data_IF_019554465731
#
_entry.id   IF_019554465731
#
_cell.length_a   1.000
_cell.length_b   1.000
_cell.length_c   1.000
_cell.angle_alpha   90.00
_cell.angle_beta   90.00
_cell.angle_gamma   90.00
#
_symmetry.space_group_name_H-M   'P 1'
#
loop_
_entity.id
_entity.type
_entity.pdbx_description
1 polymer ?
#
# COMPACT_ATOMS: atom_id res chain seq x y z
N UNK A 1 -8.62 -13.56 -8.13
CA UNK A 1 -7.65 -12.98 -7.28
C UNK A 1 -8.57 -13.86 -5.90
N UNK A 2 -7.75 -14.21 -5.17
CA UNK A 2 -7.61 -14.92 -3.90
C UNK A 2 -7.72 -13.64 -2.79
N UNK A 3 -8.48 -13.36 -1.86
CA UNK A 3 -7.79 -12.53 -1.05
C UNK A 3 -8.46 -12.81 0.65
N UNK A 4 -7.47 -12.41 1.31
CA UNK A 4 -7.44 -12.62 3.28
C UNK A 4 -7.78 -11.81 3.65
N UNK A 5 -9.44 -11.10 4.08
CA UNK A 5 -9.68 -10.01 4.81
C UNK A 5 -9.56 -10.43 6.46
N UNK A 6 -9.20 -9.57 7.01
CA UNK A 6 -9.51 -8.98 8.96
C UNK A 6 -9.91 -7.74 9.19
N UNK A 7 -10.92 -8.12 9.83
CA UNK A 7 -11.28 -6.53 10.74
C UNK A 7 -10.71 -6.66 12.03
N UNK A 8 -10.20 -5.61 12.44
CA UNK A 8 -9.61 -6.06 14.16
C UNK A 8 -10.04 -4.87 14.53
N UNK A 9 -9.79 -4.34 16.03
CA UNK A 9 -10.32 -3.28 16.91
C UNK A 9 -9.30 -2.08 16.49
N UNK A 10 -9.17 -0.69 16.15
CA UNK A 10 -8.53 0.41 16.22
C UNK A 10 -7.90 1.04 17.50
N UNK A 11 -7.89 -0.65 18.97
CA UNK A 11 -6.69 -0.08 19.99
C UNK A 11 -5.36 0.28 19.89
N UNK A 12 -4.97 0.69 20.91
CA UNK A 12 -3.29 0.90 20.80
C UNK A 12 -2.84 -0.70 20.93
N UNK A 13 -2.88 -1.78 21.66
CA UNK A 13 -2.68 -3.05 22.04
C UNK A 13 -2.10 -3.59 19.89
N UNK A 14 -3.63 -3.29 19.50
CA UNK A 14 -3.58 -4.15 18.04
C UNK A 14 -2.54 -2.88 16.46
N UNK A 15 -2.69 -1.91 16.81
CA UNK A 15 -2.67 -1.10 16.52
C UNK A 15 -0.87 -1.07 16.47
N UNK A 16 0.14 -1.29 17.69
CA UNK A 16 1.10 -2.09 18.19
C UNK A 16 1.63 -3.14 17.29
N UNK A 17 0.33 -4.25 17.42
CA UNK A 17 0.58 -5.37 16.57
C UNK A 17 0.47 -5.38 14.96
N UNK A 18 -0.04 -4.30 14.72
CA UNK A 18 -0.54 -4.49 13.72
C UNK A 18 0.82 -5.14 12.30
N UNK A 19 1.26 -4.57 12.29
CA UNK A 19 2.54 -5.02 11.52
C UNK A 19 2.98 -6.49 11.85
N UNK A 20 3.15 -7.06 12.59
CA UNK A 20 3.35 -8.56 12.93
C UNK A 20 2.37 -9.37 12.32
N UNK A 21 0.78 -8.97 12.15
CA UNK A 21 0.04 -9.60 12.25
C UNK A 21 -0.06 -9.77 10.38
N UNK A 22 0.00 -8.39 10.08
CA UNK A 22 -0.09 -8.51 8.53
C UNK A 22 0.67 -9.54 7.99
N UNK A 23 2.19 -9.14 8.78
CA UNK A 23 3.29 -10.05 8.23
C UNK A 23 3.03 -11.81 8.56
N UNK A 24 2.08 -11.88 9.08
CA UNK A 24 1.97 -13.79 9.82
C UNK A 24 0.68 -13.90 8.70
N UNK A 25 -0.17 -13.57 8.20
CA UNK A 25 -1.13 -13.21 6.93
C UNK A 25 -0.83 -13.74 6.39
N UNK A 26 0.10 -12.34 5.41
CA UNK A 26 0.69 -12.49 3.84
C UNK A 26 1.62 -13.33 4.12
N UNK A 27 2.76 -13.52 4.62
CA UNK A 27 3.49 -15.17 4.80
C UNK A 27 2.78 -16.32 4.37
N UNK A 28 1.86 -16.66 5.54
CA UNK A 28 1.28 -17.89 5.84
C UNK A 28 -0.02 -17.96 4.57
N UNK A 29 -0.46 -16.43 3.63
CA UNK A 29 -0.89 -17.14 2.44
C UNK A 29 -0.05 -16.76 1.37
N UNK A 30 0.96 -16.73 1.52
CA UNK A 30 1.88 -16.64 0.29
C UNK A 30 1.13 -15.83 -0.18
N UNK A 31 1.06 -14.61 0.03
CA UNK A 31 0.48 -13.64 -0.42
C UNK A 31 1.67 -12.72 -1.10
N UNK A 32 1.45 -11.88 -2.63
CA UNK A 32 2.36 -11.06 -3.34
C UNK A 32 2.26 -9.70 -2.28
N UNK A 33 1.21 -8.91 -2.25
CA UNK A 33 1.26 -8.03 -1.66
C UNK A 33 0.27 -7.92 -0.05
N UNK A 34 0.40 -6.91 0.72
CA UNK A 34 -0.83 -7.27 1.48
C UNK A 34 -1.18 -5.84 2.36
N UNK A 35 -2.00 -4.97 2.65
CA UNK A 35 -2.09 -4.19 3.38
C UNK A 35 -2.95 -4.03 4.75
N UNK A 36 -3.11 -2.90 5.78
CA UNK A 36 -3.34 -2.11 6.68
C UNK A 36 -4.17 -1.00 6.68
N UNK A 37 -5.21 -0.96 6.88
CA UNK A 37 -5.33 0.54 7.14
C UNK A 37 -6.71 0.89 7.95
N UNK A 38 -7.17 2.14 8.14
CA UNK A 38 -8.52 2.42 9.14
C UNK A 38 -9.64 1.82 8.44
N UNK A 39 -10.42 1.63 8.93
CA UNK A 39 -11.97 1.59 8.35
C UNK A 39 -12.32 2.68 8.19
N UNK A 40 -12.64 2.36 6.73
CA UNK A 40 -13.50 3.31 5.52
C UNK A 40 -12.32 3.57 4.78
N UNK A 41 -11.18 3.21 4.59
CA UNK A 41 -10.33 3.48 3.71
C UNK A 41 -10.24 3.21 2.04
N UNK A 42 -11.19 1.90 2.21
CA UNK A 42 -11.56 1.07 1.23
C UNK A 42 -12.08 2.69 0.42
N UNK A 43 -13.18 3.27 0.69
CA UNK A 43 -14.06 4.19 -0.01
C UNK A 43 -13.02 5.04 -0.70
N UNK A 44 -11.98 5.52 -0.04
CA UNK A 44 -10.90 6.50 -0.81
C UNK A 44 -10.46 6.14 -1.84
N UNK A 45 -9.91 4.71 -1.88
CA UNK A 45 -9.07 3.81 -2.65
C UNK A 45 -9.94 3.36 -3.45
N UNK A 46 -11.23 3.01 -3.57
CA UNK A 46 -12.72 3.28 -4.65
C UNK A 46 -12.60 4.13 -5.25
N UNK A 47 -12.29 5.76 -4.60
CA UNK A 47 -12.08 6.88 -5.95
C UNK A 47 -11.16 6.97 -6.46
N UNK A 48 -10.16 6.59 -6.38
CA UNK A 48 -9.01 6.37 -6.96
C UNK A 48 -9.43 5.55 -8.18
N UNK A 49 -10.36 4.52 -8.16
CA UNK A 49 -10.37 3.57 -9.73
C UNK A 49 -10.84 4.09 -10.78
N UNK A 50 -9.95 4.12 -11.59
CA UNK A 50 -10.26 4.48 -12.70
C UNK A 50 -11.78 3.87 -13.69
N UNK A 51 -13.05 4.13 -13.57
CA UNK A 51 -14.41 3.56 -13.71
C UNK A 51 -14.37 4.06 -15.25
N UNK A 52 -13.70 4.79 -15.83
CA UNK A 52 -13.94 5.05 -17.09
C UNK A 52 -13.02 6.04 -17.91
N UNK A 53 -12.91 5.96 -19.21
CA UNK A 53 -11.62 6.81 -20.06
C UNK A 53 -12.34 8.41 -19.71
N UNK A 54 -13.39 8.70 -19.32
CA UNK A 54 -13.55 10.14 -19.04
C UNK A 54 -13.12 10.51 -17.49
N UNK A 55 -12.81 9.71 -16.41
CA UNK A 55 -12.68 10.07 -15.18
C UNK A 55 -10.87 10.81 -15.31
N UNK A 56 -11.56 12.11 -13.69
CA UNK A 56 -10.38 12.39 -13.41
C UNK A 56 -9.08 11.51 -13.33
N UNK A 57 -7.96 12.68 -14.23
CA UNK A 57 -6.46 12.04 -13.45
C UNK A 57 -6.07 11.90 -12.16
N UNK A 58 -7.02 12.44 -11.08
CA UNK A 58 -6.94 12.22 -9.49
C UNK A 58 -8.36 12.08 -8.73
N UNK A 59 -7.79 11.78 -7.22
CA UNK A 59 -9.09 11.73 -6.54
C UNK A 59 -9.60 13.14 -6.14
N UNK A 60 -10.58 13.22 -5.48
CA UNK A 60 -11.12 14.36 -4.68
C UNK A 60 -9.74 14.79 -3.68
N UNK A 61 -9.18 13.72 -3.13
CA UNK A 61 -7.79 14.91 -2.38
C UNK A 61 -6.83 14.89 -3.43
N UNK A 62 -6.57 14.70 -4.27
CA UNK A 62 -5.24 14.49 -5.47
C UNK A 62 -4.51 13.77 -5.49
N UNK A 63 -5.15 12.59 -4.60
CA UNK A 63 -4.45 11.06 -5.14
C UNK A 63 -4.57 10.33 -6.90
N UNK A 64 -4.04 9.69 -6.79
CA UNK A 64 -3.41 9.35 -8.37
C UNK A 64 -4.72 8.24 -8.37
N UNK A 65 -5.20 8.37 -9.58
CA UNK A 65 -6.00 7.12 -10.67
C UNK A 65 -5.24 6.30 -10.74
N UNK A 66 -5.69 5.37 -10.69
CA UNK A 66 -5.17 3.86 -10.14
C UNK A 66 -5.93 2.48 -11.26
N UNK A 67 -5.80 2.10 -11.87
CA UNK A 67 -5.86 0.49 -13.08
C UNK A 67 -7.25 0.02 -12.39
N UNK A 68 -8.16 -0.66 -12.73
CA UNK A 68 -8.65 -1.43 -11.95
C UNK A 68 -8.03 -2.97 -11.55
N UNK A 69 -8.26 -3.65 -10.70
CA UNK A 69 -6.71 -4.99 -10.04
C UNK A 69 -7.17 -6.19 -11.57
N UNK A 70 -8.35 -5.92 -12.31
CA UNK A 70 -8.37 -7.16 -13.38
C UNK A 70 -7.90 -6.58 -14.33
N UNK A 71 -7.06 -5.43 -14.31
CA UNK A 71 -6.13 -4.84 -15.38
C UNK A 71 -4.56 -4.67 -15.09
N UNK A 72 -4.15 -5.07 -13.63
CA UNK A 72 -3.04 -5.12 -13.84
C UNK A 72 -2.17 -6.03 -14.45
N UNK A 73 -0.72 -5.51 -14.45
CA UNK A 73 -0.02 -6.47 -16.18
C UNK A 73 0.39 -7.52 -15.03
N UNK A 74 0.97 -7.66 -13.73
CA UNK A 74 1.28 -8.65 -12.64
C UNK A 74 0.67 -9.02 -11.47
N UNK A 75 0.25 -9.77 -10.98
CA UNK A 75 0.07 -10.26 -9.58
C UNK A 75 0.65 -9.75 -8.59
N UNK A 76 1.83 -9.52 -8.85
CA UNK A 76 2.90 -9.11 -7.87
C UNK A 76 3.01 -7.48 -7.95
N UNK A 77 1.89 -6.64 -8.84
CA UNK A 77 1.94 -5.13 -8.21
C UNK A 77 1.16 -4.77 -7.08
N UNK A 78 1.22 -4.22 -6.53
CA UNK A 78 0.25 -3.78 -5.46
C UNK A 78 -0.85 -2.98 -6.32
N UNK A 79 -2.18 -3.26 -5.91
CA UNK A 79 -3.41 -2.05 -6.34
C UNK A 79 -3.28 -1.28 -6.15
N UNK A 80 -2.96 -0.71 -4.82
CA UNK A 80 -3.04 0.59 -4.05
C UNK A 80 -2.22 0.23 -2.88
N UNK A 81 -2.09 1.42 -2.31
CA UNK A 81 -1.43 1.41 -0.94
C UNK A 81 -1.72 2.18 0.23
N UNK A 82 -1.79 1.02 1.30
CA UNK A 82 -2.20 1.42 2.55
C UNK A 82 -1.27 2.14 3.68
N UNK A 83 -2.37 1.98 4.85
CA UNK A 83 -1.11 2.27 5.84
C UNK A 83 0.09 1.72 6.09
N UNK A 84 0.34 0.44 6.29
CA UNK A 84 1.02 -0.72 6.49
C UNK A 84 0.95 -1.29 5.05
N UNK A 85 1.92 -1.57 4.47
CA UNK A 85 2.20 -2.70 3.53
C UNK A 85 3.11 -3.31 2.94
N UNK A 86 2.33 -4.83 3.01
CA UNK A 86 3.74 -6.52 2.74
C UNK A 86 3.78 -5.92 1.13
N UNK A 87 5.06 -6.26 1.15
CA UNK A 87 5.27 -6.56 -0.44
C UNK A 87 6.33 -7.92 -0.28
N UNK A 88 6.22 -9.32 -0.79
CA UNK A 88 6.78 -10.05 -0.85
C UNK A 88 8.11 -10.04 -1.80
N UNK A 89 9.24 -10.75 -1.73
CA UNK A 89 10.35 -10.35 -2.59
C UNK A 89 10.03 -10.02 -4.51
N UNK A 90 8.73 -10.59 -4.75
CA UNK A 90 8.76 -10.48 -6.24
C UNK A 90 7.90 -8.97 -6.42
N UNK A 91 7.32 -8.81 -5.32
CA UNK A 91 6.31 -7.44 -5.10
C UNK A 91 7.28 -6.28 -5.01
N UNK A 92 8.34 -6.62 -4.19
CA UNK A 92 9.63 -5.58 -4.15
C UNK A 92 9.63 -5.55 -5.20
N UNK A 93 10.65 -6.54 -5.66
CA UNK A 93 11.41 -6.08 -6.78
C UNK A 93 10.57 -5.41 -8.22
N UNK A 94 9.30 -5.99 -8.17
CA UNK A 94 8.01 -5.22 -9.09
C UNK A 94 7.98 -3.77 -9.12
N UNK A 95 8.16 -3.57 -8.03
CA UNK A 95 7.89 -1.82 -7.84
C UNK A 95 9.40 -1.15 -7.57
N UNK A 96 10.59 -1.64 -7.18
CA UNK A 96 11.81 -1.11 -7.40
C UNK A 96 12.18 -0.62 -6.09
N UNK A 97 11.77 -1.65 -4.84
CA UNK A 97 11.84 -1.21 -3.70
C UNK A 97 13.12 -2.35 -2.93
N UNK A 98 13.75 -2.12 -2.00
CA UNK A 98 14.23 -0.85 -1.56
C UNK A 98 15.17 -0.52 -2.59
N UNK A 99 15.40 1.20 -2.95
CA UNK A 99 16.33 1.78 -3.90
C UNK A 99 17.02 2.79 -2.12
N UNK A 100 18.53 2.61 -2.19
CA UNK A 100 18.89 3.49 -0.75
C UNK A 100 18.89 4.70 -0.69
N UNK A 101 19.12 5.15 -2.14
CA UNK A 101 19.07 6.33 -2.40
C UNK A 101 18.23 7.36 -2.34
N UNK A 102 16.83 6.48 -2.20
CA UNK A 102 15.35 7.45 -2.50
C UNK A 102 14.24 6.83 -1.31
N UNK A 103 14.85 6.15 -0.73
CA UNK A 103 13.80 5.28 0.48
C UNK A 103 14.32 4.95 1.46
N UNK A 104 15.23 5.86 2.10
CA UNK A 104 15.41 5.84 3.24
C UNK A 104 14.91 6.38 4.39
N UNK A 105 14.04 7.46 4.19
CA UNK A 105 12.60 7.52 5.38
C UNK A 105 11.91 5.94 5.30
N UNK A 106 11.72 5.68 4.43
CA UNK A 106 10.52 4.38 4.13
C UNK A 106 11.63 3.00 5.00
N UNK A 107 12.83 3.12 4.69
CA UNK A 107 13.82 1.58 4.49
C UNK A 107 13.39 1.95 6.59
N UNK A 108 13.51 3.22 7.31
CA UNK A 108 13.61 3.35 8.61
C UNK A 108 12.80 2.52 9.21
N UNK A 109 11.27 2.64 8.72
CA UNK A 109 9.95 2.58 9.08
C UNK A 109 9.89 0.46 8.63
N UNK A 110 10.36 0.31 7.36
CA UNK A 110 10.54 -1.23 7.20
C UNK A 110 10.62 -2.02 8.24
N UNK A 111 10.50 -3.73 7.93
CA UNK A 111 10.58 -4.67 8.60
C UNK A 111 10.90 -5.47 7.88
N UNK A 112 11.72 -6.36 7.76
CA UNK A 112 11.99 -7.31 6.44
C UNK A 112 11.72 -8.40 7.14
N UNK A 113 11.25 -9.48 6.02
CA UNK A 113 9.83 -10.69 6.30
C UNK A 113 11.41 -11.62 6.40
N UNK A 114 10.91 -12.94 6.80
CA UNK A 114 11.89 -14.29 6.55
C UNK A 114 11.98 -14.47 5.24
N UNK A 115 11.21 -14.36 4.21
CA UNK A 115 10.63 -14.61 2.67
C UNK A 115 11.44 -13.72 2.24
N UNK A 116 11.88 -12.76 2.87
CA UNK A 116 12.80 -11.81 1.83
C UNK A 116 11.75 -10.48 1.58
N UNK A 117 10.84 -10.59 1.84
CA UNK A 117 9.72 -9.37 1.42
C UNK A 117 9.96 -8.64 2.58
N UNK A 118 9.29 -7.29 2.61
CA UNK A 118 9.14 -6.51 4.06
C UNK A 118 7.66 -5.76 4.31
N UNK A 119 7.47 -5.64 5.71
CA UNK A 119 6.38 -4.79 5.89
C UNK A 119 6.70 -3.30 6.30
N UNK A 120 6.28 -2.15 5.49
CA UNK A 120 6.51 -0.83 4.96
C UNK A 120 5.36 0.18 5.87
N UNK A 121 5.45 0.91 6.58
CA UNK A 121 4.55 1.46 7.52
C UNK A 121 4.81 3.18 7.25
N UNK A 122 3.87 3.33 6.66
CA UNK A 122 3.70 5.26 5.61
C UNK A 122 4.16 6.24 6.73
N UNK A 123 3.05 6.19 8.10
CA UNK A 123 2.82 7.12 8.71
C UNK A 123 3.54 6.41 10.37
N UNK A 124 3.54 7.09 11.20
CA UNK A 124 3.93 6.50 12.68
C UNK A 124 2.36 5.77 13.01
N UNK A 125 1.24 6.82 12.94
CA UNK A 125 0.40 6.30 13.18
C UNK A 125 -0.93 6.28 11.97
N UNK A 126 -1.97 4.98 12.18
CA UNK A 126 -2.80 4.71 11.32
C UNK A 126 -3.05 5.95 10.62
N UNK A 127 -3.41 5.96 9.09
CA UNK A 127 -3.42 7.20 8.02
C UNK A 127 -4.68 7.67 8.68
N UNK A 128 -4.68 8.74 8.40
CA UNK A 128 -5.65 9.50 8.89
C UNK A 128 -5.52 10.87 7.02
N UNK A 129 -6.57 10.61 6.43
CA UNK A 129 -6.77 11.44 5.08
C UNK A 129 -7.40 12.70 5.10
N UNK A 130 -7.74 12.97 6.66
CA UNK A 130 -7.77 14.38 6.61
C UNK A 130 -6.77 15.61 7.38
N UNK A 131 -5.69 14.61 8.48
CA UNK A 131 -4.82 15.13 8.71
C UNK A 131 -3.76 15.27 7.11
N UNK A 132 -3.36 16.34 6.66
CA UNK A 132 -1.95 16.60 5.52
C UNK A 132 -1.32 16.37 5.56
N UNK A 133 -0.43 15.95 6.51
CA UNK A 133 0.92 15.38 6.62
C UNK A 133 0.64 13.32 6.17
N UNK A 134 -0.40 13.32 6.84
CA UNK A 134 -0.45 11.85 6.12
C UNK A 134 -0.82 11.79 4.59
N UNK A 135 -1.76 12.54 3.97
CA UNK A 135 -2.25 12.64 2.52
C UNK A 135 -1.12 13.02 2.30
N UNK A 136 -0.16 13.55 2.45
CA UNK A 136 1.22 14.24 1.51
C UNK A 136 2.06 12.93 1.88
N UNK A 137 2.34 11.90 2.74
CA UNK A 137 3.22 10.66 2.78
C UNK A 137 2.73 9.64 1.92
N UNK A 138 1.24 9.54 2.05
CA UNK A 138 0.59 9.10 0.58
C UNK A 138 1.08 9.52 -0.55
N UNK A 139 0.94 10.70 -1.50
CA UNK A 139 0.85 10.98 -2.34
C UNK A 139 2.53 10.83 -2.21
N UNK A 140 3.47 11.06 -1.78
CA UNK A 140 4.90 10.80 -1.90
C UNK A 140 5.70 9.56 -2.33
N UNK A 141 4.57 8.37 -1.28
CA UNK A 141 4.79 7.01 -1.71
C UNK A 141 4.18 6.52 -3.11
N UNK A 142 2.94 7.41 -3.66
CA UNK A 142 2.57 7.13 -5.01
C UNK A 142 3.69 7.54 -5.83
N UNK A 143 3.33 8.86 -5.71
CA UNK A 143 5.35 9.54 -6.80
C UNK A 143 6.51 8.63 -6.40
N UNK A 144 6.81 7.64 -5.45
CA UNK A 144 8.08 6.84 -5.78
C UNK A 144 7.62 5.63 -6.37
N UNK A 145 6.42 5.38 -6.08
CA UNK A 145 6.20 3.56 -6.82
C UNK A 145 5.41 3.82 -7.88
N UNK A 146 5.49 4.83 -8.73
CA UNK A 146 4.18 4.58 -10.13
C UNK A 146 3.81 3.46 -10.56
N UNK A 147 4.73 2.64 -10.72
CA UNK A 147 3.66 1.58 -10.79
C UNK A 147 2.82 0.43 -9.97
N UNK A 148 2.59 1.04 -8.94
CA UNK A 148 1.42 0.96 -8.37
C UNK A 148 0.34 1.69 -8.66
N UNK A 149 -0.80 0.27 -8.53
CA UNK A 149 -1.95 0.14 -9.13
C UNK A 149 -2.00 0.42 -10.47
N UNK A 150 -1.14 -0.55 -11.11
CA UNK A 150 -1.10 -0.15 -12.93
C UNK A 150 -0.93 1.05 -13.27
N UNK A 151 -0.02 1.99 -12.58
CA UNK A 151 -0.18 2.95 -13.43
C UNK A 151 1.22 3.03 -14.64
N UNK A 152 1.01 3.96 -15.31
CA UNK A 152 1.98 3.86 -16.30
C UNK A 152 3.31 4.79 -15.67
N UNK A 153 4.64 4.32 -16.11
CA UNK A 153 4.90 4.99 -15.33
C UNK A 153 5.48 6.81 -16.16
N UNK A 154 5.75 7.60 -15.25
CA UNK A 154 5.85 8.71 -16.30
C UNK A 154 7.26 9.28 -17.45
#
# INVERSE_FOLDING_TARGET
MFEVHAKMPLDEPVIAAAAAVLEAVAEGARAFWGHASPYGYGSEVAQQYRHSTHAPEVSPRGLPTLNLPQKLPSPEIPCFLGWLNYWSAAAARAIGFPDPSRDGELLTRARRTASGGGVVQLTDAPLDLDNPAHLDALKRAYERFPVIGGRDSP
#
